data_IF_663464845376
#
_entry.id   IF_663464845376
#
_cell.length_a   1.000
_cell.length_b   1.000
_cell.length_c   1.000
_cell.angle_alpha   90.00
_cell.angle_beta   90.00
_cell.angle_gamma   90.00
#
_symmetry.space_group_name_H-M   'P 1'
#
loop_
_entity.id
_entity.type
_entity.pdbx_description
1 polymer ?
#
# COMPACT_ATOMS: atom_id res chain seq x y z
N UNK A 1 -4.28 10.66 12.20
CA UNK A 1 -3.20 10.14 11.42
C UNK A 1 -2.73 11.82 10.90
N UNK A 2 -1.25 11.70 10.67
CA UNK A 2 -0.98 13.06 9.69
C UNK A 2 -0.90 12.51 8.39
N UNK A 3 -1.45 13.72 7.96
CA UNK A 3 -1.55 13.31 5.97
C UNK A 3 -0.50 13.53 5.43
N UNK A 4 0.48 13.12 4.34
CA UNK A 4 1.20 12.76 4.26
C UNK A 4 2.36 13.84 3.68
N UNK A 5 1.33 15.26 3.02
CA UNK A 5 1.96 16.75 3.58
C UNK A 5 2.64 17.06 4.46
N UNK A 6 2.61 16.30 6.11
CA UNK A 6 2.74 16.84 7.62
C UNK A 6 3.83 16.07 7.97
N UNK A 7 4.23 14.75 6.88
CA UNK A 7 5.45 14.27 7.23
C UNK A 7 6.56 14.67 6.84
N UNK A 8 6.35 15.80 5.24
CA UNK A 8 6.94 16.34 4.45
C UNK A 8 6.89 17.53 4.66
N UNK A 9 7.42 17.91 6.37
CA UNK A 9 7.31 19.57 6.45
C UNK A 9 9.22 19.84 6.23
N UNK A 10 9.32 19.47 5.17
CA UNK A 10 10.63 19.79 4.80
C UNK A 10 11.45 20.30 3.90
N UNK A 11 12.28 21.45 3.39
CA UNK A 11 12.40 21.94 2.29
C UNK A 11 12.35 21.16 1.30
N UNK A 12 11.62 21.30 0.14
CA UNK A 12 11.24 21.01 -1.04
C UNK A 12 12.26 21.92 -1.44
N UNK A 13 12.63 21.46 -2.90
CA UNK A 13 13.54 21.78 -4.38
C UNK A 13 12.87 21.64 -5.77
N UNK A 14 12.40 22.51 -6.84
CA UNK A 14 11.67 22.47 -7.36
C UNK A 14 12.76 21.58 -9.01
N UNK A 15 13.01 20.26 -9.35
CA UNK A 15 13.55 20.20 -10.78
C UNK A 15 12.80 20.52 -11.73
N UNK A 16 13.51 21.23 -12.38
CA UNK A 16 13.14 21.75 -13.89
C UNK A 16 13.47 20.83 -15.03
N UNK A 17 12.71 20.76 -15.42
CA UNK A 17 13.44 19.55 -16.47
C UNK A 17 13.36 20.88 -18.68
N UNK A 18 14.04 20.61 -18.97
CA UNK A 18 14.30 21.99 -20.00
C UNK A 18 13.77 21.32 -21.36
N UNK A 19 13.09 19.99 -21.54
CA UNK A 19 12.17 19.78 -22.72
C UNK A 19 11.40 20.32 -22.85
N UNK A 20 11.23 21.24 -23.98
CA UNK A 20 10.24 22.51 -24.30
C UNK A 20 8.51 22.07 -24.17
N UNK A 21 7.58 22.45 -23.80
CA UNK A 21 6.61 23.04 -24.19
C UNK A 21 5.68 23.76 -22.94
N UNK A 22 6.11 23.13 -21.71
CA UNK A 22 5.82 24.07 -20.51
C UNK A 22 6.91 23.48 -19.64
N UNK A 23 7.92 24.37 -18.83
CA UNK A 23 8.25 23.88 -17.87
C UNK A 23 8.09 23.32 -16.66
N UNK A 24 8.05 21.66 -16.63
CA UNK A 24 7.48 20.36 -15.88
C UNK A 24 8.01 20.73 -14.63
N UNK A 25 8.01 21.52 -13.60
CA UNK A 25 8.15 21.65 -12.12
C UNK A 25 8.16 20.02 -11.21
N UNK A 26 8.86 19.51 -10.97
CA UNK A 26 8.72 18.31 -10.24
C UNK A 26 8.90 18.55 -8.87
N UNK A 27 8.31 18.78 -7.78
CA UNK A 27 8.77 18.58 -6.57
C UNK A 27 9.33 18.01 -5.88
N UNK A 28 10.39 17.96 -5.58
CA UNK A 28 12.22 16.92 -5.06
C UNK A 28 12.54 17.32 -3.37
N UNK A 29 12.71 16.62 -3.03
CA UNK A 29 13.07 16.38 -1.37
C UNK A 29 14.43 15.56 -1.44
N UNK A 30 15.23 15.85 -0.34
CA UNK A 30 16.25 15.73 -0.28
C UNK A 30 16.12 13.81 0.30
N UNK A 31 17.36 13.33 0.00
CA UNK A 31 16.90 12.04 0.38
C UNK A 31 17.01 11.21 1.83
N UNK A 32 18.22 11.84 2.92
CA UNK A 32 17.82 12.20 4.09
C UNK A 32 16.54 12.53 4.98
N UNK A 33 15.97 13.86 4.45
CA UNK A 33 14.31 14.05 4.63
C UNK A 33 13.37 12.75 4.00
N UNK A 34 13.41 12.22 3.06
CA UNK A 34 12.77 11.36 2.77
C UNK A 34 12.46 10.21 3.37
N UNK A 35 13.73 9.72 3.88
CA UNK A 35 14.18 8.15 4.70
C UNK A 35 12.87 8.91 6.03
N UNK A 36 13.81 10.14 7.01
CA UNK A 36 13.06 10.33 7.53
C UNK A 36 11.14 10.36 8.07
N UNK A 37 11.01 11.15 7.07
CA UNK A 37 9.58 11.19 6.82
C UNK A 37 8.87 9.71 6.70
N UNK A 38 9.80 8.67 5.80
CA UNK A 38 9.10 7.32 5.47
C UNK A 38 9.32 7.04 6.94
N UNK A 39 9.54 7.00 7.93
CA UNK A 39 10.49 6.24 9.06
C UNK A 39 9.41 6.42 10.44
N UNK A 40 9.02 7.98 10.26
CA UNK A 40 8.04 8.64 10.84
C UNK A 40 6.67 8.00 10.79
N UNK A 41 6.21 8.37 9.32
CA UNK A 41 5.02 7.74 8.64
C UNK A 41 4.74 6.15 8.99
N UNK A 42 5.59 5.05 9.24
CA UNK A 42 5.29 3.88 9.64
C UNK A 42 5.57 3.93 10.77
N UNK A 43 6.26 4.46 11.64
CA UNK A 43 5.83 4.13 13.13
C UNK A 43 4.89 4.15 13.65
N UNK A 44 4.26 5.59 13.32
CA UNK A 44 2.76 5.94 13.32
C UNK A 44 1.66 5.03 12.76
N UNK A 45 2.02 4.24 11.94
CA UNK A 45 1.34 3.43 11.21
C UNK A 45 1.15 1.86 12.10
N UNK A 46 2.40 1.51 12.70
CA UNK A 46 2.42 0.26 13.63
C UNK A 46 1.60 0.95 14.70
N UNK A 47 1.75 1.58 15.65
CA UNK A 47 1.00 2.39 16.25
C UNK A 47 -0.28 2.42 16.21
N UNK A 48 -0.91 2.52 15.31
CA UNK A 48 -2.23 3.01 14.61
C UNK A 48 -2.96 1.56 14.04
N UNK A 49 -2.10 0.80 14.11
CA UNK A 49 -2.59 -0.91 13.49
C UNK A 49 -2.96 -1.71 14.78
N UNK A 50 -1.62 -1.62 15.45
CA UNK A 50 -2.37 -2.24 17.49
C UNK A 50 -3.19 -1.45 17.89
N UNK A 51 -3.49 0.21 17.63
CA UNK A 51 -4.54 0.98 18.54
C UNK A 51 -6.23 -0.05 18.13
N UNK A 52 -6.47 0.26 16.58
CA UNK A 52 -6.91 -0.55 15.91
C UNK A 52 -7.32 -1.74 16.33
N UNK A 53 -6.09 -2.86 16.32
CA UNK A 53 -6.53 -4.19 16.75
C UNK A 53 -6.81 -4.29 18.11
N UNK A 54 -6.67 -3.59 19.07
CA UNK A 54 -6.95 -3.17 20.61
C UNK A 54 -8.52 -3.00 20.63
N UNK A 55 -8.36 -1.45 19.58
CA UNK A 55 -9.94 -1.65 19.12
C UNK A 55 -11.04 -2.38 19.03
N UNK A 56 -10.80 -3.54 18.34
CA UNK A 56 -11.58 -4.83 17.42
C UNK A 56 -11.52 -5.36 18.37
N UNK A 57 -10.81 -5.53 19.77
CA UNK A 57 -10.64 -6.73 20.49
C UNK A 57 -11.26 -6.52 21.72
N UNK A 58 -11.51 -5.46 21.99
CA UNK A 58 -12.29 -4.52 23.14
C UNK A 58 -13.87 -4.44 22.63
N UNK A 59 -13.88 -4.07 21.26
CA UNK A 59 -15.51 -4.33 20.90
C UNK A 59 -16.05 -5.54 20.72
N UNK A 60 -15.32 -6.41 20.38
CA UNK A 60 -15.80 -7.78 20.18
C UNK A 60 -15.72 -8.65 21.83
N UNK A 61 -15.03 -8.50 22.85
CA UNK A 61 -15.16 -8.73 24.12
C UNK A 61 -16.69 -7.81 24.60
N UNK A 62 -16.89 -6.51 24.23
CA UNK A 62 -18.20 -5.70 24.94
C UNK A 62 -19.45 -6.57 23.94
N UNK A 63 -19.40 -7.20 22.78
CA UNK A 63 -20.35 -7.54 22.46
C UNK A 63 -20.69 -9.94 23.00
N UNK A 64 -20.18 -9.47 24.13
CA UNK A 64 -20.32 -11.05 23.75
C UNK A 64 -21.57 -11.34 24.58
N UNK A 65 -22.18 -11.11 23.43
CA UNK A 65 -23.91 -12.05 22.97
C UNK A 65 -24.00 -12.31 21.43
N UNK A 66 -23.20 -11.93 20.45
CA UNK A 66 -23.38 -12.20 19.43
C UNK A 66 -22.39 -13.23 19.00
N UNK A 67 -21.77 -14.25 17.81
CA UNK A 67 -21.20 -15.13 18.01
C UNK A 67 -20.38 -14.51 16.62
N UNK A 68 -19.07 -14.20 16.62
CA UNK A 68 -17.77 -14.39 15.77
C UNK A 68 -17.42 -13.60 14.52
N UNK A 69 -17.39 -12.52 14.48
CA UNK A 69 -16.81 -12.01 12.86
C UNK A 69 -15.79 -12.16 13.23
N UNK A 70 -15.26 -13.96 12.71
CA UNK A 70 -13.90 -13.91 12.00
C UNK A 70 -13.98 -12.93 10.68
N UNK A 71 -13.15 -11.84 10.10
CA UNK A 71 -12.92 -11.55 8.93
C UNK A 71 -12.62 -12.80 8.10
N UNK A 72 -14.03 -13.28 7.35
CA UNK A 72 -14.03 -13.88 6.32
C UNK A 72 -13.33 -13.13 5.34
N UNK A 73 -12.35 -12.96 5.30
CA UNK A 73 -11.47 -13.10 3.58
C UNK A 73 -12.14 -13.81 2.85
N UNK A 74 -12.97 -12.93 1.35
CA UNK A 74 -14.02 -13.78 0.77
C UNK A 74 -13.26 -14.90 -0.04
N UNK A 75 -13.34 -16.32 0.88
CA UNK A 75 -11.97 -17.38 -0.01
C UNK A 75 -12.92 -17.52 -1.38
N UNK A 76 -13.45 -16.39 -2.31
CA UNK A 76 -14.21 -16.52 -3.67
C UNK A 76 -13.29 -15.90 -4.31
N UNK A 77 -12.04 -15.72 -4.40
CA UNK A 77 -11.42 -15.47 -5.63
C UNK A 77 -11.89 -16.51 -7.20
N UNK A 78 -12.83 -16.00 -8.05
CA UNK A 78 -12.99 -16.48 -8.84
C UNK A 78 -11.14 -16.90 -9.37
N UNK A 79 -10.82 -18.60 -9.46
CA UNK A 79 -10.33 -19.12 -10.43
C UNK A 79 -9.69 -18.67 -11.38
N UNK A 80 -9.06 -17.35 -11.70
CA UNK A 80 -8.93 -16.92 -13.06
C UNK A 80 -7.92 -17.74 -13.36
N UNK A 81 -8.13 -18.69 -14.66
CA UNK A 81 -7.36 -20.02 -14.74
C UNK A 81 -6.13 -19.27 -15.48
N UNK A 82 -4.84 -19.40 -14.68
CA UNK A 82 -3.70 -19.37 -15.58
C UNK A 82 -3.36 -19.70 -16.51
N UNK A 83 -3.62 -19.38 -17.75
CA UNK A 83 -3.22 -19.96 -19.09
C UNK A 83 -1.75 -20.02 -19.32
N UNK A 84 -1.11 -20.58 -19.98
CA UNK A 84 0.66 -20.33 -20.08
C UNK A 84 0.35 -19.45 -21.31
N UNK A 85 1.75 -18.53 -21.32
CA UNK A 85 2.10 -17.59 -22.59
C UNK A 85 2.13 -18.22 -23.79
N UNK A 86 3.31 -19.61 -23.47
CA UNK A 86 3.38 -19.95 -25.02
C UNK A 86 2.62 -22.05 -24.54
N UNK A 87 2.61 -22.24 -25.81
CA UNK A 87 1.96 -23.54 -26.17
C UNK A 87 3.75 -24.58 -26.06
N UNK A 88 3.00 -25.74 -24.78
CA UNK A 88 4.09 -26.31 -24.61
C UNK A 88 4.17 -26.95 -26.21
N UNK A 89 5.68 -26.94 -26.32
CA UNK A 89 6.03 -27.13 -28.11
C UNK A 89 6.00 -28.41 -28.30
N UNK A 90 5.01 -29.71 -27.38
CA UNK A 90 4.65 -30.82 -27.29
C UNK A 90 3.31 -31.21 -28.45
N UNK A 91 2.45 -30.22 -28.79
CA UNK A 91 1.55 -30.80 -29.58
C UNK A 91 1.71 -30.12 -30.85
N UNK A 92 3.13 -29.73 -31.79
CA UNK A 92 3.55 -30.18 -33.07
C UNK A 92 4.04 -31.48 -33.46
N UNK A 93 4.12 -32.80 -32.54
CA UNK A 93 4.78 -33.81 -33.26
C UNK A 93 3.55 -34.58 -33.13
N UNK A 94 2.07 -34.29 -32.95
CA UNK A 94 1.03 -35.15 -33.30
C UNK A 94 -0.14 -34.18 -34.12
N UNK A 95 0.52 -34.33 -35.74
CA UNK A 95 -0.34 -33.61 -36.54
C UNK A 95 -0.33 -34.82 -38.24
#
# INVERSE_FOLDING_TARGET
MKTPAEYLQCPVFNLTYPTGESAEEVPVVSYHDALQAVEAALADAEKYRYLLMRALRRSNAANTVAPSLIPTFPAAMPETPVLPLYPNDDDEMAA
#
